data_IF_058289071633
#
_entry.id   IF_058289071633
#
_cell.length_a   1.000
_cell.length_b   1.000
_cell.length_c   1.000
_cell.angle_alpha   90.00
_cell.angle_beta   90.00
_cell.angle_gamma   90.00
#
_symmetry.space_group_name_H-M   'P 1'
#
loop_
_entity.id
_entity.type
_entity.pdbx_description
1 polymer ?
#
# COMPACT_ATOMS: atom_id res chain seq x y z
N UNK A 1 -3.72 -0.70 -7.94
CA UNK A 1 -2.53 -1.54 -7.99
C UNK A 1 -2.99 -2.97 -7.45
N UNK A 2 -3.59 -3.19 -6.09
CA UNK A 2 -4.29 -4.03 -5.19
C UNK A 2 -5.45 -5.01 -6.18
N UNK A 3 -6.21 -4.48 -7.05
CA UNK A 3 -7.18 -4.83 -7.32
C UNK A 3 -6.56 -5.31 -9.27
N UNK A 4 -5.81 -4.56 -9.18
CA UNK A 4 -5.20 -5.67 -10.84
C UNK A 4 -4.14 -6.92 -10.00
N UNK A 5 -3.55 -7.05 -8.99
CA UNK A 5 -2.82 -7.62 -8.46
C UNK A 5 -3.92 -9.32 -8.42
N UNK A 6 -5.12 -8.95 -7.47
CA UNK A 6 -5.67 -10.15 -7.15
C UNK A 6 -5.94 -10.24 -8.64
N UNK A 7 -6.72 -9.24 -10.08
CA UNK A 7 -7.16 -10.31 -11.41
C UNK A 7 -6.10 -10.84 -11.80
N UNK A 8 -4.85 -11.04 -12.14
CA UNK A 8 -4.06 -11.12 -12.65
C UNK A 8 -3.31 -12.74 -11.98
N UNK A 9 -3.02 -12.82 -11.18
CA UNK A 9 -2.36 -13.92 -10.19
C UNK A 9 -0.77 -14.09 -10.74
N UNK A 10 -0.22 -15.41 -10.27
CA UNK A 10 1.36 -15.78 -10.08
C UNK A 10 2.25 -14.03 -10.79
N UNK A 11 3.16 -14.26 -11.48
CA UNK A 11 4.38 -13.56 -11.46
C UNK A 11 3.98 -11.87 -11.32
N UNK A 12 2.82 -11.53 -12.62
CA UNK A 12 2.15 -9.88 -13.00
C UNK A 12 1.24 -9.87 -11.70
N UNK A 13 1.12 -10.64 -11.14
CA UNK A 13 -0.39 -10.26 -9.86
C UNK A 13 0.89 -9.69 -8.86
N UNK A 14 1.59 -10.59 -8.48
CA UNK A 14 2.78 -10.39 -7.47
C UNK A 14 3.32 -9.13 -7.73
N UNK A 15 4.04 -8.76 -9.00
CA UNK A 15 4.47 -7.15 -9.37
C UNK A 15 3.16 -6.39 -9.02
N UNK A 16 2.25 -6.34 -9.45
CA UNK A 16 1.15 -5.42 -8.67
C UNK A 16 0.93 -4.83 -7.42
N UNK A 17 0.99 -6.10 -6.60
CA UNK A 17 1.15 -6.13 -5.52
C UNK A 17 2.10 -5.18 -4.49
N UNK A 18 3.01 -5.68 -5.08
CA UNK A 18 4.80 -4.92 -4.87
C UNK A 18 4.49 -3.49 -5.00
N UNK A 19 3.90 -2.88 -6.40
CA UNK A 19 3.84 -1.97 -6.36
C UNK A 19 2.76 -0.99 -5.27
N UNK A 20 1.49 -1.69 -5.17
CA UNK A 20 0.82 -1.35 -4.35
C UNK A 20 1.65 -1.08 -2.55
N UNK A 21 2.30 -2.06 -2.82
CA UNK A 21 2.86 -1.28 -1.20
C UNK A 21 3.77 -0.51 -1.35
N UNK A 22 4.59 -0.53 -1.99
CA UNK A 22 5.39 0.78 -2.65
C UNK A 22 5.01 1.71 -2.62
N UNK A 23 3.90 2.23 -3.03
CA UNK A 23 3.01 3.27 -3.40
C UNK A 23 2.20 3.70 -1.82
N UNK A 24 1.90 2.76 -1.05
CA UNK A 24 1.65 2.91 0.44
C UNK A 24 2.71 3.49 1.12
N UNK A 25 3.26 2.70 0.90
CA UNK A 25 4.67 3.44 1.67
C UNK A 25 5.12 4.97 1.11
N UNK A 26 5.42 5.46 0.14
CA UNK A 26 5.51 6.96 -0.57
C UNK A 26 4.69 7.61 0.01
N UNK A 27 3.40 7.37 -0.10
CA UNK A 27 2.42 7.89 0.91
C UNK A 27 2.42 8.43 1.90
N UNK A 28 2.54 7.61 3.04
CA UNK A 28 3.10 7.39 4.32
C UNK A 28 4.43 8.46 4.38
N UNK A 29 5.24 7.93 3.69
CA UNK A 29 6.35 9.19 3.95
C UNK A 29 5.87 10.91 3.47
N UNK A 30 5.25 10.85 2.77
CA UNK A 30 4.69 12.17 2.11
C UNK A 30 4.17 12.80 3.43
N UNK A 31 2.90 12.08 3.87
CA UNK A 31 2.59 12.73 5.65
C UNK A 31 3.66 12.86 6.59
N UNK A 32 4.62 12.48 6.00
CA UNK A 32 5.65 12.91 7.24
C UNK A 32 6.72 14.40 6.98
N UNK A 33 6.68 14.93 5.56
CA UNK A 33 6.72 16.23 5.45
C UNK A 33 5.11 17.35 4.94
N UNK A 34 4.13 16.76 4.69
CA UNK A 34 2.94 17.37 4.97
C UNK A 34 2.40 17.35 6.17
N UNK A 35 2.34 18.96 6.95
CA UNK A 35 0.98 19.19 7.67
C UNK A 35 0.07 19.90 7.49
N UNK A 36 -0.82 19.23 7.77
CA UNK A 36 -2.20 18.67 7.23
C UNK A 36 -3.21 18.52 8.17
N UNK A 37 -4.99 19.13 8.60
CA UNK A 37 -5.25 18.24 9.41
C UNK A 37 -5.67 16.77 8.79
N UNK A 38 -5.99 15.66 9.61
CA UNK A 38 -6.27 14.60 9.47
C UNK A 38 -5.11 13.48 9.21
N UNK A 39 -3.66 13.92 9.36
CA UNK A 39 -2.20 13.47 8.87
C UNK A 39 -2.44 12.28 10.11
N UNK A 40 -2.71 12.10 11.06
CA UNK A 40 -2.58 11.22 11.77
C UNK A 40 -3.62 9.51 11.70
N UNK A 41 -4.74 9.99 11.27
CA UNK A 41 -6.00 9.41 10.91
C UNK A 41 -5.05 8.75 9.54
N UNK A 42 -5.08 9.59 8.30
CA UNK A 42 -4.03 8.84 7.06
C UNK A 42 -2.84 7.82 7.50
N UNK A 43 -2.20 8.21 8.13
CA UNK A 43 -1.33 7.35 8.57
C UNK A 43 -1.48 5.84 9.67
N UNK A 44 -2.77 6.14 10.26
CA UNK A 44 -3.13 5.06 10.87
C UNK A 44 -4.07 4.01 9.42
N UNK A 45 -4.22 4.65 8.79
CA UNK A 45 -5.09 4.32 7.27
C UNK A 45 -4.38 3.33 6.43
N UNK A 46 -2.94 4.21 6.06
CA UNK A 46 -1.67 3.75 5.34
C UNK A 46 -1.14 2.40 6.22
N UNK A 47 -1.01 2.90 7.37
CA UNK A 47 -0.35 1.45 8.00
C UNK A 47 -1.06 0.41 7.56
N UNK A 48 -2.33 0.19 7.58
CA UNK A 48 -3.71 -1.01 7.47
C UNK A 48 -3.26 -1.21 6.17
N UNK A 49 -3.08 -1.01 5.01
CA UNK A 49 -3.33 -1.27 3.78
C UNK A 49 -1.91 -1.69 3.78
N UNK A 50 -0.41 -1.38 3.54
CA UNK A 50 0.41 -1.81 3.83
C UNK A 50 0.66 -2.89 4.47
N UNK A 51 -0.02 -3.38 6.08
CA UNK A 51 -0.16 -4.48 6.24
C UNK A 51 -1.14 -5.54 5.31
N UNK A 52 -2.12 -5.01 4.85
CA UNK A 52 -3.08 -6.09 3.98
C UNK A 52 -2.17 -6.45 2.88
N UNK A 53 -1.63 -5.24 2.59
CA UNK A 53 -0.87 -5.83 0.87
C UNK A 53 0.27 -6.84 1.26
N UNK A 54 1.04 -6.70 2.18
CA UNK A 54 1.78 -7.08 2.94
C UNK A 54 1.52 -8.94 3.00
N UNK A 55 0.42 -8.84 3.60
CA UNK A 55 -0.29 -10.53 3.45
C UNK A 55 -1.06 -10.68 2.36
N UNK A 56 -1.11 -10.28 1.64
CA UNK A 56 -1.75 -10.68 0.00
C UNK A 56 -0.53 -11.19 -0.79
N UNK A 57 0.36 -10.67 -0.76
CA UNK A 57 1.69 -10.92 -1.32
C UNK A 57 2.74 -12.25 -0.35
N UNK A 58 2.46 -12.60 0.56
CA UNK A 58 2.86 -14.00 0.96
C UNK A 58 2.34 -15.34 -0.09
N UNK A 59 3.34 -16.38 -0.32
CA UNK A 59 3.47 -16.96 -1.50
C UNK A 59 2.18 -18.23 -0.56
#
# INVERSE_FOLDING_TARGET
>A
NIAEGLSRGGRPGTNHLRIALGSAGEAFAALDVADFPGCAEKRAELRRIGAMVSRLRAP
#
